data_IF_255489215861
#
_entry.id   IF_255489215861
#
_cell.length_a   1.000
_cell.length_b   1.000
_cell.length_c   1.000
_cell.angle_alpha   90.00
_cell.angle_beta   90.00
_cell.angle_gamma   90.00
#
_symmetry.space_group_name_H-M   'P 1'
#
loop_
_entity.id
_entity.type
_entity.pdbx_description
1 polymer ?
#
# COMPACT_ATOMS: atom_id res chain seq x y z
N UNK A 1 1.51 12.46 52.96
CA UNK A 1 1.53 13.62 51.60
C UNK A 1 0.65 13.31 50.51
N UNK A 2 -0.20 13.79 49.97
CA UNK A 2 -1.73 13.35 49.23
C UNK A 2 -1.47 14.00 48.09
N UNK A 3 -1.06 13.16 46.85
CA UNK A 3 -0.53 13.47 45.43
C UNK A 3 -2.24 14.23 45.14
N UNK A 4 -2.19 15.21 44.70
CA UNK A 4 -3.65 15.85 43.57
C UNK A 4 -3.57 15.71 42.37
N UNK A 5 -3.99 14.33 42.16
CA UNK A 5 -4.06 14.40 41.15
C UNK A 5 -4.77 16.08 40.27
N UNK A 6 -4.00 16.53 39.79
CA UNK A 6 -4.36 17.98 38.76
C UNK A 6 -4.68 17.68 37.49
N UNK A 7 -6.45 17.95 37.64
CA UNK A 7 -6.76 17.85 35.74
C UNK A 7 -7.86 16.39 35.54
N UNK A 8 -8.90 16.73 35.54
CA UNK A 8 -9.75 15.65 34.72
C UNK A 8 -9.32 15.25 33.55
N UNK A 9 -9.29 13.90 32.78
CA UNK A 9 -8.64 13.94 31.16
C UNK A 9 -9.34 14.15 30.28
N UNK A 10 -8.25 15.64 30.04
CA UNK A 10 -8.57 16.59 29.09
C UNK A 10 -8.47 16.00 27.54
N UNK A 11 -8.99 16.23 26.64
CA UNK A 11 -8.89 15.90 25.28
C UNK A 11 -7.58 16.91 24.91
N UNK A 12 -6.82 15.99 24.68
CA UNK A 12 -5.10 16.62 24.17
C UNK A 12 -5.18 17.53 23.21
N UNK A 13 -5.18 19.19 23.63
CA UNK A 13 -4.81 20.22 23.20
C UNK A 13 -4.28 20.95 22.09
N UNK A 14 -3.62 19.07 21.44
CA UNK A 14 -2.91 18.91 20.39
C UNK A 14 -3.13 18.07 19.61
N UNK A 15 -4.31 17.25 19.47
CA UNK A 15 -4.83 15.94 18.53
C UNK A 15 -5.74 16.32 18.01
N UNK A 16 -6.35 17.52 18.14
CA UNK A 16 -7.14 17.68 16.52
C UNK A 16 -6.58 16.94 15.75
N UNK A 17 -7.36 15.78 15.65
CA UNK A 17 -6.81 14.97 14.23
C UNK A 17 -7.32 15.49 12.71
N UNK A 18 -6.78 16.21 12.36
CA UNK A 18 -7.69 16.75 11.10
C UNK A 18 -8.28 15.29 10.38
N UNK A 19 -9.68 15.41 10.17
CA UNK A 19 -10.25 14.47 9.74
C UNK A 19 -10.84 14.44 7.87
N UNK A 20 -10.23 14.24 7.39
CA UNK A 20 -10.88 13.98 6.16
C UNK A 20 -11.23 12.86 5.43
N UNK A 21 -12.64 13.23 5.53
CA UNK A 21 -13.52 11.87 4.68
C UNK A 21 -12.70 11.71 3.44
N UNK A 22 -12.76 10.63 2.49
CA UNK A 22 -11.87 9.94 1.53
C UNK A 22 -13.08 9.31 1.39
N UNK A 23 -14.01 9.59 -0.48
CA UNK A 23 -14.68 8.60 -0.61
C UNK A 23 -13.90 8.09 -1.88
N UNK A 24 -13.72 6.30 -2.05
CA UNK A 24 -13.19 6.10 -3.42
C UNK A 24 -14.02 5.75 -4.07
N UNK A 25 -15.51 5.12 -3.95
CA UNK A 25 -16.98 4.93 -4.60
C UNK A 25 -17.02 6.40 -5.49
N UNK A 26 -17.30 6.44 -6.53
CA UNK A 26 -18.21 7.38 -7.09
C UNK A 26 -19.73 7.15 -7.18
N UNK A 27 -20.16 5.52 -6.83
CA UNK A 27 -21.68 5.92 -6.22
C UNK A 27 -21.43 4.70 -5.44
N UNK A 28 -22.59 4.24 -4.83
CA UNK A 28 -22.91 3.36 -3.68
C UNK A 28 -23.16 1.90 -4.20
N UNK A 29 -23.67 1.84 -5.76
CA UNK A 29 -24.25 0.85 -6.60
C UNK A 29 -23.14 -0.54 -6.67
N UNK A 30 -23.60 -1.62 -6.69
CA UNK A 30 -22.49 -2.54 -7.56
C UNK A 30 -21.27 -2.59 -6.55
N UNK A 31 -21.54 -2.54 -5.45
CA UNK A 31 -20.16 -2.77 -4.47
C UNK A 31 -20.77 -4.07 -3.87
N UNK A 32 -19.89 -4.71 -3.73
CA UNK A 32 -19.15 -6.34 -3.27
C UNK A 32 -18.39 -6.28 -2.26
N UNK A 33 -17.89 -6.88 -1.56
CA UNK A 33 -17.30 -7.37 -0.12
C UNK A 33 -16.60 -8.91 0.05
N UNK A 34 -15.50 -9.20 0.29
CA UNK A 34 -15.20 -10.62 1.00
C UNK A 34 -16.50 -10.67 1.59
N UNK A 35 -16.76 -11.85 1.62
CA UNK A 35 -17.61 -12.51 3.22
C UNK A 35 -16.88 -12.89 4.39
N UNK A 36 -17.67 -12.71 5.09
CA UNK A 36 -17.41 -13.09 6.42
C UNK A 36 -16.17 -12.27 6.93
N UNK A 37 -16.06 -11.15 6.30
CA UNK A 37 -14.68 -10.24 6.63
C UNK A 37 -13.42 -10.61 6.59
N UNK A 38 -12.14 -10.00 6.92
CA UNK A 38 -10.84 -10.48 6.68
C UNK A 38 -9.96 -9.99 7.88
N UNK A 39 -8.45 -10.55 8.13
CA UNK A 39 -7.83 -10.21 9.22
C UNK A 39 -6.37 -9.44 8.49
N UNK A 40 -6.34 -7.90 8.81
CA UNK A 40 -5.22 -7.36 8.01
C UNK A 40 -4.20 -7.48 8.92
N UNK A 41 -2.79 -7.95 8.52
CA UNK A 41 -1.62 -8.31 9.57
C UNK A 41 -1.18 -6.66 9.88
N UNK A 42 -1.08 -6.07 10.92
CA UNK A 42 -0.65 -5.09 11.62
C UNK A 42 0.89 -5.08 11.52
N UNK A 43 1.19 -6.53 11.51
CA UNK A 43 2.95 -6.14 11.63
C UNK A 43 3.15 -6.03 9.64
N UNK A 44 2.77 -6.30 8.86
CA UNK A 44 2.85 -6.45 7.68
C UNK A 44 2.42 -5.04 6.57
N UNK A 45 1.79 -4.37 7.79
CA UNK A 45 0.70 -3.00 7.19
C UNK A 45 0.90 -1.37 7.62
N UNK A 46 0.89 -0.61 6.79
CA UNK A 46 1.26 0.50 7.22
C UNK A 46 1.10 1.41 5.68
N UNK A 47 0.71 2.65 5.91
CA UNK A 47 0.39 3.67 4.94
C UNK A 47 1.80 4.67 5.07
N UNK A 48 2.31 4.64 4.90
CA UNK A 48 3.92 5.16 4.44
C UNK A 48 3.12 6.87 3.66
N UNK A 49 2.80 7.24 3.24
CA UNK A 49 1.74 8.17 2.73
C UNK A 49 1.25 9.36 3.52
N UNK A 50 0.99 8.29 4.44
CA UNK A 50 -0.08 8.89 5.59
C UNK A 50 0.80 9.68 7.17
N UNK A 51 1.53 10.69 6.61
CA UNK A 51 2.58 11.46 7.23
C UNK A 51 2.68 11.01 8.78
N UNK A 52 2.14 11.87 9.55
CA UNK A 52 2.13 11.81 10.76
C UNK A 52 1.27 10.24 11.62
N UNK A 53 0.51 10.05 10.52
CA UNK A 53 -0.05 8.25 11.32
C UNK A 53 -0.03 7.24 10.42
N UNK A 54 0.96 6.94 10.03
CA UNK A 54 1.58 5.79 8.86
C UNK A 54 1.18 4.71 9.78
N UNK A 55 0.38 4.27 10.28
CA UNK A 55 -0.20 3.41 11.48
C UNK A 55 -1.98 2.94 11.18
N UNK A 56 -2.10 4.50 10.07
CA UNK A 56 -3.60 4.22 9.50
C UNK A 56 -3.60 4.05 8.37
N UNK A 57 -4.13 2.88 8.06
CA UNK A 57 -4.80 2.60 6.76
C UNK A 57 -5.80 3.60 6.00
N UNK A 58 -5.51 4.46 5.10
CA UNK A 58 -7.11 5.20 4.74
C UNK A 58 -7.40 4.36 3.52
N UNK A 59 -8.82 4.79 3.33
CA UNK A 59 -9.40 4.47 2.27
C UNK A 59 -8.97 4.57 0.65
N UNK A 60 -8.93 3.68 -0.35
CA UNK A 60 -8.03 3.12 -1.66
C UNK A 60 -7.00 2.74 -1.01
N UNK A 61 -6.41 2.63 0.24
CA UNK A 61 -5.42 1.34 -0.11
C UNK A 61 -5.19 -0.03 -0.12
N UNK A 62 -4.57 -0.29 -1.34
CA UNK A 62 -4.54 -1.46 -2.36
C UNK A 62 -3.81 -2.57 -1.23
N UNK A 63 -4.32 -3.76 -0.98
CA UNK A 63 -4.57 -5.02 0.17
C UNK A 63 -4.51 -6.43 -0.47
N UNK A 64 -3.63 -6.75 -0.20
CA UNK A 64 -3.00 -8.44 -0.95
C UNK A 64 -3.58 -9.07 0.17
N UNK A 65 -3.27 -10.71 -0.19
CA UNK A 65 -3.22 -11.56 0.79
C UNK A 65 -1.98 -12.07 0.89
N UNK A 66 -1.38 -12.24 1.93
CA UNK A 66 0.12 -12.97 2.21
C UNK A 66 -0.30 -14.32 2.77
N UNK A 67 1.06 -14.89 1.20
CA UNK A 67 0.92 -16.36 1.37
C UNK A 67 0.94 -17.39 2.48
N UNK A 68 1.35 -16.78 3.65
CA UNK A 68 1.56 -17.72 5.03
C UNK A 68 0.90 -17.84 5.69
N UNK A 69 0.48 -16.64 6.07
CA UNK A 69 -0.71 -16.30 7.23
C UNK A 69 -1.90 -16.42 6.63
N UNK A 70 -2.31 -16.19 5.28
CA UNK A 70 -3.64 -15.58 4.65
C UNK A 70 -4.34 -14.43 4.92
N UNK A 71 -3.63 -13.94 5.87
CA UNK A 71 -4.14 -12.47 6.12
C UNK A 71 -3.84 -11.59 5.13
N UNK A 72 -4.51 -10.31 5.27
CA UNK A 72 -4.17 -9.17 4.55
C UNK A 72 -3.18 -8.12 4.41
N UNK A 73 -2.53 -7.61 3.77
CA UNK A 73 -1.56 -6.77 3.75
C UNK A 73 -1.66 -5.43 3.05
N UNK A 74 -0.51 -4.53 3.06
CA UNK A 74 -1.02 -3.14 2.46
C UNK A 74 -0.17 -3.60 0.98
N UNK A 75 -0.80 -3.58 -0.70
CA UNK A 75 0.08 -4.28 -1.61
C UNK A 75 1.26 -3.77 -2.03
N UNK A 76 1.21 -2.35 -1.91
CA UNK A 76 2.24 -1.38 -2.74
C UNK A 76 3.41 -0.74 -1.63
N UNK A 77 4.44 -0.80 -1.19
CA UNK A 77 5.39 -0.08 -0.51
C UNK A 77 5.51 1.11 -0.65
N UNK A 78 5.80 1.53 -2.06
CA UNK A 78 5.89 3.05 -2.89
C UNK A 78 6.65 2.52 -4.02
N UNK A 79 6.31 3.86 -4.90
CA UNK A 79 6.79 3.84 -6.10
C UNK A 79 8.77 4.53 -6.17
N UNK A 80 8.91 3.89 -7.33
CA UNK A 80 10.39 4.27 -7.72
C UNK A 80 10.55 5.86 -8.31
N UNK A 81 11.61 6.64 -7.64
CA UNK A 81 10.89 7.92 -8.40
C UNK A 81 11.83 8.05 -9.68
N UNK A 82 12.85 7.69 -10.17
CA UNK A 82 13.78 7.69 -11.51
C UNK A 82 13.38 6.22 -11.68
N UNK A 83 13.34 6.65 -13.69
CA UNK A 83 13.40 5.69 -14.32
C UNK A 83 15.09 5.16 -14.64
N UNK A 84 14.93 3.53 -14.30
CA UNK A 84 15.90 2.72 -14.24
C UNK A 84 16.21 2.05 -15.56
N UNK A 85 17.60 1.67 -15.89
CA UNK A 85 17.94 0.60 -17.09
C UNK A 85 18.20 -0.44 -16.40
N UNK A 86 18.30 -1.76 -17.36
CA UNK A 86 18.73 -2.59 -17.28
C UNK A 86 20.14 -2.13 -16.58
N UNK A 87 20.72 -3.07 -15.47
CA UNK A 87 21.87 -3.13 -14.93
C UNK A 87 22.33 -2.27 -13.50
N UNK A 88 20.96 -1.43 -13.27
CA UNK A 88 20.91 -0.58 -12.49
C UNK A 88 20.95 -0.92 -11.05
N UNK A 89 21.95 -0.26 -10.04
CA UNK A 89 22.50 -1.53 -8.88
C UNK A 89 21.60 -0.35 -7.61
N UNK A 90 21.45 0.89 -7.93
CA UNK A 90 20.27 1.55 -6.76
C UNK A 90 19.30 2.06 -7.63
N UNK A 91 18.66 2.10 -6.83
CA UNK A 91 17.05 2.57 -6.59
C UNK A 91 16.38 3.69 -5.68
N UNK A 92 15.79 4.89 -6.36
CA UNK A 92 15.68 6.23 -5.41
C UNK A 92 14.35 6.26 -5.07
N UNK A 93 13.69 6.11 -3.82
CA UNK A 93 12.76 6.40 -3.36
C UNK A 93 12.09 7.33 -2.58
N UNK A 94 11.18 7.50 -1.96
CA UNK A 94 11.00 8.71 -0.96
C UNK A 94 11.54 8.45 0.35
N UNK A 95 11.97 8.89 1.27
CA UNK A 95 12.10 8.77 2.94
C UNK A 95 11.08 7.85 3.20
N UNK A 96 9.88 8.10 3.13
CA UNK A 96 9.12 7.36 3.90
C UNK A 96 9.02 5.88 3.39
N UNK A 97 9.12 5.80 1.99
CA UNK A 97 8.94 4.25 1.52
C UNK A 97 10.34 3.51 1.75
N UNK A 98 11.40 3.98 1.71
CA UNK A 98 12.79 3.41 2.61
C UNK A 98 12.31 3.45 3.98
N UNK A 99 12.08 4.15 4.32
CA UNK A 99 11.25 3.70 6.44
C UNK A 99 10.38 2.09 6.22
N UNK A 100 9.65 2.30 5.25
CA UNK A 100 8.75 1.29 5.16
C UNK A 100 9.33 0.07 4.60
N UNK A 101 10.16 -0.07 4.24
CA UNK A 101 11.00 -1.45 3.39
C UNK A 101 11.92 -1.82 4.58
N UNK A 102 12.27 -0.52 5.13
CA UNK A 102 13.36 -1.19 6.22
C UNK A 102 12.51 -2.34 7.79
N UNK A 103 11.09 -1.16 7.76
CA UNK A 103 10.45 -1.59 8.79
C UNK A 103 9.81 -3.16 8.56
N UNK A 104 9.48 -3.71 7.20
CA UNK A 104 8.45 -4.98 6.81
C UNK A 104 9.43 -5.61 6.50
N UNK A 105 10.53 -5.37 5.74
CA UNK A 105 11.52 -6.57 5.04
C UNK A 105 12.92 -6.27 5.88
N UNK A 106 13.08 -5.61 6.37
CA UNK A 106 14.54 -5.27 6.98
C UNK A 106 15.89 -4.31 5.80
N UNK A 107 16.66 -4.22 6.66
CA UNK A 107 17.76 -3.28 5.94
C UNK A 107 18.82 -4.07 4.87
N UNK A 108 18.29 -5.42 4.59
CA UNK A 108 18.95 -6.05 3.37
C UNK A 108 17.38 -7.39 3.40
N UNK A 109 17.01 -7.80 1.75
CA UNK A 109 16.23 -8.63 1.96
C UNK A 109 15.86 -8.63 -0.06
N UNK A 110 14.71 -9.13 0.22
CA UNK A 110 14.19 -8.69 -1.46
C UNK A 110 12.55 -8.39 -1.51
N UNK A 111 12.37 -7.37 -2.34
CA UNK A 111 11.22 -7.23 -3.13
C UNK A 111 10.94 -7.48 -4.05
N UNK A 112 9.54 -7.65 -5.25
CA UNK A 112 9.69 -7.10 -6.60
C UNK A 112 9.29 -5.76 -6.98
N UNK A 113 10.10 -5.51 -8.19
CA UNK A 113 9.97 -4.50 -8.35
C UNK A 113 8.59 -4.73 -9.66
N UNK A 114 7.34 -4.18 -10.00
CA UNK A 114 6.48 -4.18 -10.69
C UNK A 114 6.58 -2.81 -12.23
N UNK A 115 7.16 -2.79 -13.17
CA UNK A 115 6.78 -1.91 -14.48
C UNK A 115 6.17 -2.31 -14.76
N UNK A 116 5.63 -1.12 -16.24
CA UNK A 116 4.72 -1.14 -17.04
C UNK A 116 4.94 -2.70 -18.05
N UNK A 117 4.35 -3.01 -18.65
CA UNK A 117 4.24 -4.15 -19.41
C UNK A 117 5.69 -4.00 -20.69
N UNK A 118 6.12 -4.90 -21.02
CA UNK A 118 6.50 -5.21 -21.95
C UNK A 118 5.63 -5.79 -23.43
N UNK A 119 6.42 -5.59 -24.46
CA UNK A 119 5.73 -5.94 -25.66
C UNK A 119 4.81 -7.13 -25.98
N UNK A 120 4.47 -8.23 -24.56
CA UNK A 120 3.57 -9.33 -24.44
C UNK A 120 2.34 -8.59 -24.04
N UNK A 121 1.93 -7.35 -23.36
CA UNK A 121 0.77 -6.92 -22.36
C UNK A 121 0.67 -7.80 -20.99
N UNK A 122 2.70 -8.24 -20.49
CA UNK A 122 2.64 -8.94 -19.30
C UNK A 122 3.16 -7.52 -18.64
N UNK A 123 2.86 -7.31 -17.29
CA UNK A 123 4.11 -6.37 -16.00
C UNK A 123 5.07 -6.83 -16.19
N UNK A 124 6.22 -6.07 -16.41
CA UNK A 124 7.65 -6.38 -16.30
C UNK A 124 7.59 -6.37 -14.41
N UNK A 125 7.72 -7.71 -13.64
CA UNK A 125 8.07 -7.92 -12.63
C UNK A 125 9.46 -8.52 -12.45
N UNK A 126 10.47 -8.04 -11.86
CA UNK A 126 11.54 -8.52 -11.55
C UNK A 126 11.34 -8.79 -9.75
N UNK A 127 12.19 -10.08 -9.33
CA UNK A 127 12.45 -9.74 -7.93
C UNK A 127 14.09 -9.67 -7.85
N UNK A 128 13.96 -8.64 -6.49
CA UNK A 128 15.32 -7.43 -6.80
C UNK A 128 15.57 -7.71 -5.38
N UNK A 129 16.86 -8.34 -4.98
CA UNK A 129 17.89 -8.36 -4.08
C UNK A 129 18.39 -7.24 -3.46
N UNK A 130 18.79 -6.69 -2.20
CA UNK A 130 18.98 -5.37 -1.47
C UNK A 130 19.84 -5.73 -0.64
N UNK A 131 20.80 -4.70 -0.50
CA UNK A 131 22.50 -4.85 0.69
C UNK A 131 22.38 -3.95 1.41
N UNK A 132 21.35 -3.02 1.00
CA UNK A 132 21.59 -1.67 2.08
C UNK A 132 20.15 -0.21 2.04
N UNK A 133 19.84 0.21 2.66
CA UNK A 133 18.83 1.11 2.52
C UNK A 133 19.34 2.23 3.38
N UNK A 134 19.37 2.88 2.49
CA UNK A 134 19.58 4.64 2.98
C UNK A 134 18.12 5.58 3.68
N UNK A 135 17.91 5.34 5.57
CA UNK A 135 16.40 5.83 4.88
C UNK A 135 16.46 7.46 5.00
N UNK A 136 17.66 8.11 5.51
CA UNK A 136 17.81 9.69 5.31
C UNK A 136 17.29 10.28 3.74
N UNK A 137 18.26 9.22 2.89
CA UNK A 137 17.89 9.81 1.49
C UNK A 137 16.95 9.15 0.41
N UNK A 138 16.56 8.01 1.27
CA UNK A 138 15.68 7.02 0.29
C UNK A 138 16.11 6.40 -0.98
N UNK A 139 17.84 5.84 -0.71
CA UNK A 139 18.58 5.53 -1.72
C UNK A 139 18.35 3.84 -0.88
N UNK A 140 18.28 2.69 -2.54
CA UNK A 140 18.13 1.78 -2.31
C UNK A 140 19.43 0.81 -2.85
N UNK A 141 20.15 0.51 -2.14
CA UNK A 141 21.54 -0.75 -2.85
C UNK A 141 20.62 -2.06 -3.33
N UNK A 142 20.92 -2.38 -4.47
CA UNK A 142 20.26 -3.31 -5.25
C UNK A 142 20.99 -3.81 -6.13
N UNK A 143 21.23 -5.18 -6.28
CA UNK A 143 21.95 -6.16 -6.62
C UNK A 143 21.60 -5.76 -8.07
N UNK A 144 22.27 -5.71 -9.46
CA UNK A 144 22.02 -5.31 -10.61
C UNK A 144 20.64 -5.71 -11.56
N UNK A 145 19.82 -4.46 -11.72
CA UNK A 145 18.28 -5.02 -12.33
C UNK A 145 18.51 -5.52 -13.76
N UNK A 146 17.62 -6.34 -13.95
CA UNK A 146 17.89 -7.37 -15.36
C UNK A 146 17.24 -6.54 -15.95
N UNK A 147 15.95 -5.96 -15.87
CA UNK A 147 14.58 -5.34 -16.93
C UNK A 147 14.68 -4.03 -16.43
N UNK A 148 14.37 -3.48 -17.04
CA UNK A 148 14.28 -1.29 -17.38
C UNK A 148 13.18 -1.12 -16.73
N UNK A 149 13.14 -0.36 -15.76
CA UNK A 149 11.89 0.54 -15.53
C UNK A 149 11.33 2.09 -15.75
N UNK A 150 10.33 2.40 -15.29
CA UNK A 150 10.72 3.53 -15.11
C UNK A 150 9.99 4.15 -13.81
N UNK A 151 10.01 5.32 -14.03
CA UNK A 151 9.33 6.51 -12.67
C UNK A 151 8.00 6.21 -12.58
N UNK A 152 7.67 5.91 -11.25
CA UNK A 152 6.19 5.32 -10.79
C UNK A 152 6.29 3.64 -10.94
N UNK A 153 7.36 3.15 -11.14
CA UNK A 153 7.13 1.22 -11.16
C UNK A 153 6.84 1.40 -9.55
N UNK A 154 6.57 0.26 -9.43
CA UNK A 154 5.94 -0.35 -7.75
C UNK A 154 6.79 -1.27 -6.65
N UNK A 155 7.36 -1.22 -5.84
CA UNK A 155 7.98 -1.85 -5.08
C UNK A 155 6.79 -2.20 -4.33
N UNK A 156 6.90 -3.68 -4.31
CA UNK A 156 5.83 -4.23 -3.66
C UNK A 156 6.60 -5.87 -3.46
N UNK A 157 6.29 -6.11 -1.56
CA UNK A 157 6.65 -7.30 -1.12
C UNK A 157 6.71 -8.64 -1.50
N UNK A 158 7.38 -9.71 -1.35
CA UNK A 158 7.65 -10.57 -1.94
C UNK A 158 6.80 -12.20 -1.20
N UNK A 159 6.03 -11.58 -0.26
CA UNK A 159 4.96 -12.39 0.82
C UNK A 159 3.73 -12.60 0.01
N UNK A 160 3.66 -12.22 -0.83
CA UNK A 160 2.10 -12.92 -1.49
C UNK A 160 1.28 -11.50 -1.38
N UNK A 161 1.36 -10.56 -0.74
CA UNK A 161 0.49 -9.87 -0.48
C UNK A 161 0.89 -8.39 -1.63
N UNK A 162 2.19 -8.90 -2.21
CA UNK A 162 2.31 -7.65 -3.16
C UNK A 162 1.46 -7.53 -4.53
N UNK A 163 0.46 -8.51 -4.56
CA UNK A 163 -0.71 -8.51 -5.82
C UNK A 163 -1.82 -8.21 -4.60
N UNK A 164 -2.10 -6.88 -5.04
CA UNK A 164 -3.65 -6.61 -4.58
C UNK A 164 -5.25 -7.25 -4.92
N UNK A 165 -5.77 -7.42 -4.51
CA UNK A 165 -6.74 -8.43 -4.10
C UNK A 165 -8.17 -7.54 -3.92
N UNK A 166 -7.86 -6.32 -2.80
CA UNK A 166 -9.09 -5.90 -2.37
C UNK A 166 -8.81 -4.41 -2.14
N UNK A 167 -9.88 -3.26 -1.89
CA UNK A 167 -9.50 -2.39 -1.47
C UNK A 167 -10.27 -1.82 -0.19
N UNK A 168 -9.79 -0.79 0.80
CA UNK A 168 -9.89 -0.28 2.00
C UNK A 168 -11.01 0.48 1.30
N UNK A 169 -12.35 0.30 1.88
CA UNK A 169 -13.86 1.16 1.13
C UNK A 169 -13.73 2.84 1.91
N UNK A 170 -14.39 3.26 1.24
CA UNK A 170 -15.26 4.70 1.72
C UNK A 170 -15.44 5.03 3.19
N UNK A 171 -14.23 6.04 3.76
CA UNK A 171 -14.35 6.09 5.37
C UNK A 171 -13.70 5.22 6.43
N UNK A 172 -13.57 4.11 5.62
CA UNK A 172 -12.93 3.35 6.58
C UNK A 172 -11.31 3.90 6.97
N UNK A 173 -11.27 3.71 8.09
CA UNK A 173 -9.67 3.91 8.50
C UNK A 173 -9.03 3.07 9.38
N UNK A 174 -8.35 1.73 8.98
CA UNK A 174 -7.94 0.74 10.06
C UNK A 174 -6.17 1.03 10.57
N UNK A 175 -6.70 1.48 11.70
CA UNK A 175 -5.55 1.79 13.25
C UNK A 175 -4.73 0.04 13.09
N UNK A 176 -3.62 -0.19 12.75
CA UNK A 176 -2.99 -1.08 12.51
C UNK A 176 -1.69 -1.37 13.72
N UNK A 177 -1.97 -0.45 14.69
CA UNK A 177 -1.25 -0.37 15.89
C UNK A 177 -2.61 -0.63 17.27
N UNK A 178 -1.39 -1.01 18.61
CA UNK A 178 -2.28 -0.24 19.55
C UNK A 178 -2.38 0.96 20.12
N UNK A 179 -2.62 0.95 21.22
CA UNK A 179 -2.44 2.29 22.05
C UNK A 179 -1.01 2.78 21.97
N UNK A 180 -0.14 1.99 22.20
CA UNK A 180 1.18 1.87 22.38
C UNK A 180 2.28 1.87 21.24
N UNK A 181 1.56 1.81 20.08
CA UNK A 181 2.09 1.60 18.54
C UNK A 181 2.50 0.66 18.39
N UNK A 182 2.51 -0.49 18.88
CA UNK A 182 2.64 -1.74 18.84
C UNK A 182 1.72 -2.54 17.36
N UNK A 183 2.51 -2.97 16.63
CA UNK A 183 1.75 -3.61 15.66
C UNK A 183 0.82 -4.76 15.68
N UNK A 184 -0.49 -4.62 15.60
CA UNK A 184 -1.15 -5.59 15.70
C UNK A 184 -2.04 -5.76 15.17
N UNK A 185 -3.12 -7.15 14.89
CA UNK A 185 -3.73 -7.56 13.84
C UNK A 185 -5.03 -6.51 14.21
N UNK A 186 -5.81 -5.99 12.97
CA UNK A 186 -7.10 -5.57 13.17
C UNK A 186 -8.25 -6.01 12.01
N UNK A 187 -9.21 -6.30 12.44
CA UNK A 187 -10.49 -6.80 11.12
C UNK A 187 -10.79 -5.77 10.07
N UNK A 188 -10.59 -6.77 9.12
CA UNK A 188 -10.90 -6.27 8.38
C UNK A 188 -12.46 -6.43 7.68
N UNK A 189 -13.31 -6.01 8.01
CA UNK A 189 -15.03 -6.15 8.00
C UNK A 189 -15.32 -5.91 6.67
N UNK A 190 -15.01 -5.07 6.00
CA UNK A 190 -15.59 -4.67 4.95
C UNK A 190 -14.43 -4.56 3.81
N UNK A 191 -13.79 -5.82 3.68
CA UNK A 191 -12.64 -5.80 1.85
C UNK A 191 -13.33 -5.61 0.48
N UNK A 192 -13.33 -4.49 0.23
CA UNK A 192 -13.99 -4.26 -0.86
C UNK A 192 -13.52 -4.86 -1.75
N UNK A 193 -14.61 -5.42 -3.24
CA UNK A 193 -14.18 -6.22 -4.16
C UNK A 193 -14.65 -6.01 -5.52
N UNK A 194 -15.67 -5.34 -5.63
CA UNK A 194 -16.98 -4.32 -6.70
C UNK A 194 -17.18 -3.00 -6.44
N UNK A 195 -17.74 -2.45 -7.36
CA UNK A 195 -17.83 -1.59 -7.35
C UNK A 195 -17.08 -0.08 -8.57
N UNK A 196 -17.94 0.84 -8.62
CA UNK A 196 -17.70 2.14 -9.26
C UNK A 196 -16.21 2.90 -8.71
N UNK A 197 -14.81 2.98 -8.87
CA UNK A 197 -13.85 3.56 -8.14
C UNK A 197 -13.88 5.15 -9.41
N UNK A 198 -13.45 6.29 -8.55
CA UNK A 198 -12.54 7.08 -8.96
C UNK A 198 -11.12 6.91 -8.13
N UNK A 199 -10.38 6.38 -9.33
CA UNK A 199 -8.87 5.93 -9.71
C UNK A 199 -8.14 7.23 -9.28
N UNK A 200 -8.53 8.26 -8.82
CA UNK A 200 -7.79 9.63 -8.47
C UNK A 200 -7.62 9.31 -6.68
N UNK A 201 -8.31 8.59 -6.25
CA UNK A 201 -9.09 8.18 -5.16
C UNK A 201 -8.03 7.06 -4.34
N UNK A 202 -7.38 6.08 -5.66
CA UNK A 202 -6.92 4.68 -4.91
C UNK A 202 -5.52 5.12 -4.42
N UNK A 203 -4.77 5.06 -3.21
CA UNK A 203 -3.36 5.29 -2.93
C UNK A 203 -2.62 4.95 -3.78
N UNK A 204 -1.42 5.60 -4.11
CA UNK A 204 -0.51 5.01 -5.02
C UNK A 204 -0.92 4.52 -6.56
N UNK A 205 -2.34 5.19 -7.12
CA UNK A 205 -2.76 5.47 -8.41
C UNK A 205 -1.52 5.91 -9.43
N UNK A 206 -1.22 5.28 -10.82
CA UNK A 206 0.06 5.38 -11.08
C UNK A 206 -0.28 6.23 -12.23
N UNK A 207 0.10 7.19 -12.77
CA UNK A 207 0.27 7.86 -14.06
C UNK A 207 0.36 7.25 -15.31
N UNK A 208 0.93 5.84 -15.54
CA UNK A 208 1.24 5.18 -16.65
C UNK A 208 -0.02 4.23 -16.89
N UNK A 209 -0.64 3.85 -17.94
CA UNK A 209 -1.88 3.43 -18.44
C UNK A 209 -0.99 1.62 -18.59
N UNK A 210 0.09 0.96 -18.72
CA UNK A 210 0.22 -0.27 -18.61
C UNK A 210 0.20 -0.69 -16.89
N UNK A 211 0.57 -0.26 -16.13
CA UNK A 211 0.11 0.20 -14.32
C UNK A 211 -0.58 0.36 -14.00
N UNK A 212 -1.46 1.13 -14.55
CA UNK A 212 -3.03 1.04 -14.42
C UNK A 212 -3.45 -0.14 -14.97
N UNK A 213 -3.33 -0.55 -16.26
CA UNK A 213 -3.89 -1.94 -16.59
C UNK A 213 -3.53 -2.95 -15.28
N UNK A 214 -2.28 -2.74 -14.76
CA UNK A 214 -2.15 -4.05 -13.93
C UNK A 214 -2.68 -3.87 -12.91
N UNK A 215 -2.90 -2.76 -12.23
CA UNK A 215 -3.54 -2.88 -11.05
C UNK A 215 -5.13 -3.02 -11.40
N UNK A 216 -5.73 -2.96 -12.34
CA UNK A 216 -7.04 -3.40 -12.51
C UNK A 216 -7.25 -4.58 -12.86
N UNK A 217 -6.31 -5.67 -13.71
CA UNK A 217 -6.08 -6.68 -14.10
C UNK A 217 -6.09 -7.74 -12.49
N UNK A 218 -5.14 -6.80 -11.43
CA UNK A 218 -5.02 -7.26 -10.17
C UNK A 218 -5.92 -8.10 -9.55
N UNK A 219 -7.00 -6.04 -9.80
CA UNK A 219 -8.00 -6.30 -8.85
C UNK A 219 -9.33 -7.16 -9.20
N UNK A 220 -9.31 -7.29 -10.53
CA UNK A 220 -10.85 -7.84 -11.15
C UNK A 220 -10.28 -9.43 -11.81
N UNK A 221 -9.20 -9.40 -12.14
CA UNK A 221 -8.69 -11.41 -12.46
C UNK A 221 -8.55 -11.79 -11.15
N UNK A 222 -7.21 -11.37 -10.40
CA UNK A 222 -6.78 -12.45 -8.89
C UNK A 222 -7.56 -12.08 -7.79
N UNK A 223 -8.44 -10.81 -7.90
CA UNK A 223 -9.42 -10.31 -6.76
C UNK A 223 -10.25 -11.51 -6.83
N UNK A 224 -10.50 -11.50 -8.00
CA UNK A 224 -12.03 -11.80 -8.46
C UNK A 224 -13.29 -11.03 -8.25
N UNK A 225 -12.42 -9.39 -8.58
CA UNK A 225 -13.48 -8.49 -8.31
C UNK A 225 -14.87 -7.78 -9.35
N UNK A 226 -15.22 -6.90 -9.28
CA UNK A 226 -15.69 -6.36 -10.58
C UNK A 226 -15.83 -4.91 -10.26
N UNK A 227 -14.88 -4.20 -10.41
CA UNK A 227 -14.48 -2.70 -10.35
C UNK A 227 -14.87 -2.20 -11.53
N UNK A 228 -15.11 -1.12 -11.79
CA UNK A 228 -15.29 -0.49 -12.98
C UNK A 228 -14.73 1.13 -12.35
N UNK A 229 -13.49 1.47 -13.42
CA UNK A 229 -12.64 2.54 -12.93
C UNK A 229 -13.14 3.48 -14.04
N UNK A 230 -13.35 4.99 -13.25
CA UNK A 230 -13.74 6.36 -13.94
C UNK A 230 -13.09 6.17 -15.19
N UNK A 231 -11.91 6.39 -15.53
CA UNK A 231 -11.20 6.72 -17.01
C UNK A 231 -11.22 5.82 -18.00
N UNK A 232 -12.28 4.48 -17.77
CA UNK A 232 -12.90 3.96 -18.98
C UNK A 232 -14.54 4.68 -19.35
N UNK A 233 -14.61 5.73 -19.10
CA UNK A 233 -15.91 5.93 -18.78
C UNK A 233 -16.07 7.77 -19.43
N UNK A 234 -15.00 7.95 -19.34
CA UNK A 234 -14.74 9.57 -20.28
C UNK A 234 -14.76 10.04 -21.75
#
# INVERSE_FOLDING_TARGET
MTEQIVGLPGVKTGQERDFQDRTIRITPENRAYIIAGKVVDGTLSRDPLNGSDTDVLRPGTLMGKVTATKKYATSILGPILNAEIATSVALEVSVATALEIVRRIGTSGTFDLVGPPAASGVPATESVTFTAIDTGTGIITVDATTLAFIAGSFIVPDDGSGVPVALVDDNIFLKVTDRDRVATDVEFTLPLIAGQIDSTQILGWPSDSGLQQYLIDSLNVNGQGNFLFDHFFE
#
